data_IF_610873701756
#
_entry.id   IF_610873701756
#
_cell.length_a   1.000
_cell.length_b   1.000
_cell.length_c   1.000
_cell.angle_alpha   90.00
_cell.angle_beta   90.00
_cell.angle_gamma   90.00
#
_symmetry.space_group_name_H-M   'P 1'
#
loop_
_entity.id
_entity.type
_entity.pdbx_description
1 polymer ?
#
# COMPACT_ATOMS: atom_id res chain seq x y z
N UNK A 1 -21.18 -6.61 -13.43
CA UNK A 1 -20.37 -5.73 -13.62
C UNK A 1 -20.40 -4.55 -14.52
N UNK A 2 -20.04 -3.40 -13.90
CA UNK A 2 -20.44 -2.10 -14.74
C UNK A 2 -18.84 -2.06 -15.24
N UNK A 3 -18.89 -1.06 -15.74
CA UNK A 3 -17.71 -0.68 -16.28
C UNK A 3 -16.39 -0.12 -15.64
N UNK A 4 -15.23 -0.84 -15.48
CA UNK A 4 -14.21 -0.17 -14.15
C UNK A 4 -13.73 1.69 -14.92
N UNK A 5 -13.60 1.85 -13.47
CA UNK A 5 -13.03 3.20 -13.32
C UNK A 5 -11.91 3.75 -12.23
N UNK A 6 -11.21 4.12 -12.50
CA UNK A 6 -9.71 4.50 -12.06
C UNK A 6 -10.45 5.35 -10.92
N UNK A 7 -9.43 4.57 -9.63
CA UNK A 7 -9.85 4.88 -8.48
C UNK A 7 -9.05 6.73 -7.91
N UNK A 8 -8.46 7.11 -9.02
CA UNK A 8 -7.58 8.37 -8.68
C UNK A 8 -6.43 8.36 -7.83
N UNK A 9 -6.18 6.88 -7.55
CA UNK A 9 -4.76 7.18 -7.35
C UNK A 9 -3.36 6.58 -7.84
N UNK A 10 -2.55 7.10 -8.21
CA UNK A 10 -1.36 6.73 -9.46
C UNK A 10 -0.06 5.84 -8.44
N UNK A 11 0.26 4.99 -9.43
CA UNK A 11 1.36 3.71 -9.11
C UNK A 11 2.05 3.49 -10.30
N UNK A 12 2.78 3.37 -10.24
CA UNK A 12 3.87 2.39 -10.95
C UNK A 12 3.62 0.92 -11.22
N UNK A 13 4.29 0.16 -12.39
CA UNK A 13 4.00 -1.26 -12.55
C UNK A 13 3.97 -1.70 -11.38
N UNK A 14 3.21 -2.33 -10.27
CA UNK A 14 3.31 -2.87 -9.09
C UNK A 14 1.73 -2.98 -8.66
N UNK A 15 1.68 -4.43 -7.65
CA UNK A 15 0.39 -4.92 -7.62
C UNK A 15 -0.05 -3.54 -6.56
N UNK A 16 -1.42 -3.47 -5.71
CA UNK A 16 -2.14 -2.85 -5.23
C UNK A 16 -2.87 -4.04 -4.41
N UNK A 17 -3.25 -3.35 -2.94
CA UNK A 17 -3.85 -4.19 -2.11
C UNK A 17 -5.16 -3.76 -1.38
N UNK A 18 -6.14 -4.24 -1.60
CA UNK A 18 -7.27 -3.13 -0.94
C UNK A 18 -8.36 -4.36 -0.12
N UNK A 19 -8.47 -3.96 0.48
CA UNK A 19 -8.95 -4.65 1.84
C UNK A 19 -10.57 -3.89 2.62
N UNK A 20 -11.36 -4.50 2.67
CA UNK A 20 -12.31 -3.64 4.03
C UNK A 20 -11.61 -4.12 5.44
N UNK A 21 -11.58 -3.25 6.11
CA UNK A 21 -11.45 -3.49 7.39
C UNK A 21 -12.49 -4.05 8.31
N UNK A 22 -12.44 -5.15 8.68
CA UNK A 22 -13.47 -5.92 9.24
C UNK A 22 -14.66 -4.78 10.65
N UNK A 23 -13.99 -3.98 11.15
CA UNK A 23 -13.48 -3.30 12.36
C UNK A 23 -14.81 -2.14 12.05
N UNK A 24 -14.22 -1.36 11.22
CA UNK A 24 -14.93 -0.07 10.77
C UNK A 24 -16.09 -0.39 9.24
N UNK A 25 -15.80 -1.16 8.53
CA UNK A 25 -16.04 -1.25 7.45
C UNK A 25 -15.95 -0.43 6.15
N UNK A 26 -14.37 0.50 6.49
CA UNK A 26 -13.78 1.68 5.57
C UNK A 26 -12.86 0.21 4.46
N UNK A 27 -12.48 1.07 3.29
CA UNK A 27 -11.66 0.17 2.84
C UNK A 27 -10.16 0.96 3.07
N UNK A 28 -9.00 -0.03 3.17
CA UNK A 28 -7.99 -0.02 3.33
C UNK A 28 -7.17 -0.37 2.05
N UNK A 29 -6.61 0.85 1.84
CA UNK A 29 -5.55 0.56 0.57
C UNK A 29 -3.92 0.78 0.47
N UNK A 30 -3.53 -0.19 0.45
CA UNK A 30 -1.96 -0.41 0.58
C UNK A 30 -1.34 -0.64 -1.57
N UNK A 31 -0.56 0.34 -1.57
CA UNK A 31 0.23 0.80 -2.76
C UNK A 31 1.27 1.32 -2.77
N UNK A 32 2.19 1.54 -4.00
CA UNK A 32 3.31 2.20 -4.34
C UNK A 32 2.72 3.68 -5.32
N UNK A 33 3.18 4.95 -3.85
CA UNK A 33 2.27 6.04 -4.47
C UNK A 33 3.05 7.02 -5.07
N UNK A 34 3.32 6.51 -6.12
CA UNK A 34 4.18 7.24 -6.82
C UNK A 34 4.02 7.15 -8.84
N UNK A 35 5.01 7.96 -9.50
CA UNK A 35 4.83 7.68 -10.86
C UNK A 35 5.50 8.32 -11.53
N UNK A 36 6.40 7.66 -12.26
CA UNK A 36 7.87 8.76 -13.09
C UNK A 36 7.87 8.15 -14.33
N UNK A 37 7.03 9.37 -15.11
CA UNK A 37 6.79 9.67 -16.57
C UNK A 37 8.45 8.35 -17.21
N UNK A 38 8.50 7.94 -18.10
CA UNK A 38 9.80 7.59 -18.78
C UNK A 38 10.54 7.13 -18.46
N UNK A 39 10.33 6.56 -16.85
CA UNK A 39 11.20 5.58 -16.24
C UNK A 39 10.70 4.20 -16.30
N UNK A 40 11.57 3.07 -16.15
CA UNK A 40 11.07 1.79 -16.48
C UNK A 40 10.23 1.24 -15.02
N UNK A 41 9.53 0.88 -15.82
CA UNK A 41 8.32 0.24 -15.10
C UNK A 41 7.06 1.56 -14.41
N UNK A 42 6.97 2.77 -14.87
CA UNK A 42 6.73 3.84 -14.55
C UNK A 42 7.29 4.53 -13.36
N UNK A 43 7.96 4.16 -12.76
CA UNK A 43 8.48 4.38 -11.41
C UNK A 43 8.82 3.25 -10.27
N UNK A 44 9.38 3.70 -9.33
CA UNK A 44 10.27 2.84 -8.36
C UNK A 44 9.40 2.54 -7.18
N UNK A 45 9.14 1.25 -7.06
CA UNK A 45 8.26 0.34 -6.08
C UNK A 45 8.36 1.19 -4.45
N UNK A 46 8.67 2.47 -4.34
CA UNK A 46 8.86 2.78 -3.47
C UNK A 46 8.39 4.37 -3.48
N UNK A 47 7.67 5.25 -2.06
CA UNK A 47 7.10 4.26 -0.92
C UNK A 47 6.56 3.08 -0.60
N UNK A 48 6.21 2.55 0.25
CA UNK A 48 4.79 1.75 0.65
C UNK A 48 3.87 2.33 1.23
N UNK A 49 2.51 2.44 0.54
CA UNK A 49 1.98 3.51 0.99
C UNK A 49 0.46 3.06 1.34
N UNK A 50 -0.52 3.82 2.85
CA UNK A 50 -1.54 3.06 2.78
C UNK A 50 -2.39 4.57 3.01
N UNK A 51 -3.81 4.09 2.59
CA UNK A 51 -4.62 5.52 2.44
C UNK A 51 -6.07 4.59 2.61
N UNK A 52 -7.04 5.38 3.67
CA UNK A 52 -8.48 4.92 3.92
C UNK A 52 -9.63 5.54 3.32
N UNK A 53 -10.45 4.51 2.72
CA UNK A 53 -11.44 5.31 2.18
C UNK A 53 -12.81 4.77 2.60
N UNK A 54 -13.36 5.73 3.34
CA UNK A 54 -14.73 5.96 4.35
C UNK A 54 -16.17 5.51 3.08
N UNK A 55 -16.09 6.18 1.90
CA UNK A 55 -16.84 5.93 0.73
C UNK A 55 -16.97 5.00 -0.57
N UNK A 56 -16.46 4.25 -0.08
CA UNK A 56 -16.16 2.89 -1.14
C UNK A 56 -15.15 3.65 -2.70
N UNK A 57 -13.92 3.78 -2.11
CA UNK A 57 -12.88 4.17 -2.72
C UNK A 57 -13.33 5.52 -3.70
N UNK A 58 -14.20 6.42 -3.77
CA UNK A 58 -14.34 7.63 -4.40
C UNK A 58 -13.20 8.95 -3.88
N UNK A 59 -12.99 8.74 -2.63
CA UNK A 59 -11.90 9.79 -1.32
C UNK A 59 -11.22 8.81 -0.78
N UNK A 60 -9.78 9.13 -1.09
CA UNK A 60 -8.85 8.43 -0.04
C UNK A 60 -7.57 9.86 0.98
N UNK A 61 -8.14 9.35 2.46
CA UNK A 61 -7.78 10.12 2.98
C UNK A 61 -6.56 9.27 4.26
N UNK A 62 -6.35 10.08 5.31
CA UNK A 62 -5.12 9.24 6.22
C UNK A 62 -4.06 8.89 5.37
N UNK A 63 -3.55 9.34 4.33
CA UNK A 63 -2.38 8.33 3.66
C UNK A 63 -1.20 8.46 4.63
N UNK A 64 -0.72 7.96 4.24
CA UNK A 64 0.53 7.42 5.53
C UNK A 64 1.32 6.14 4.84
N UNK A 65 2.83 6.34 4.51
CA UNK A 65 3.57 5.70 3.99
C UNK A 65 4.24 4.51 5.13
N UNK A 66 4.26 3.39 4.93
CA UNK A 66 4.79 2.49 5.74
C UNK A 66 6.44 1.81 5.20
N UNK A 67 6.44 2.23 4.51
CA UNK A 67 8.17 2.13 4.02
C UNK A 67 8.13 3.31 3.37
N UNK A 68 9.39 3.52 3.14
CA UNK A 68 10.09 4.81 2.57
C UNK A 68 11.52 4.54 2.35
N UNK A 69 12.39 4.19 2.92
CA UNK A 69 13.85 3.25 2.59
C UNK A 69 13.76 3.88 1.09
N UNK A 70 14.84 5.04 0.81
CA UNK A 70 15.21 5.42 -0.58
C UNK A 70 16.16 4.32 -1.18
N UNK A 71 16.68 3.20 -0.71
CA UNK A 71 17.52 2.12 -1.06
C UNK A 71 16.69 0.93 -0.84
N UNK A 72 15.06 0.80 -0.80
CA UNK A 72 14.78 -0.10 -0.76
C UNK A 72 12.98 -0.29 -1.89
N UNK A 73 13.35 -1.59 -2.02
CA UNK A 73 11.71 -1.52 -3.21
C UNK A 73 10.70 -2.64 -2.86
N UNK A 74 9.74 -2.44 -2.55
CA UNK A 74 8.80 -3.64 -2.13
C UNK A 74 7.46 -3.61 -2.72
N UNK A 75 6.81 -4.78 -2.89
CA UNK A 75 5.37 -4.79 -3.24
C UNK A 75 4.83 -6.50 -2.93
N UNK A 76 4.00 -6.99 -3.75
CA UNK A 76 2.98 -7.76 -3.24
C UNK A 76 2.86 -7.92 -2.03
N UNK A 77 1.88 -7.07 -1.40
CA UNK A 77 1.58 -6.83 -0.06
C UNK A 77 0.18 -8.15 -0.17
N UNK A 78 0.76 -8.70 1.02
CA UNK A 78 -0.47 -10.03 1.63
C UNK A 78 -1.34 -9.01 2.82
N UNK A 79 -2.42 -8.96 2.78
CA UNK A 79 -3.15 -8.02 4.09
C UNK A 79 -4.18 -9.12 4.99
N UNK A 80 -4.45 -9.07 5.65
CA UNK A 80 -5.35 -9.85 6.65
C UNK A 80 -5.46 -8.92 8.19
N UNK A 81 -6.38 -8.86 8.69
CA UNK A 81 -6.91 -8.25 10.39
C UNK A 81 -6.82 -9.86 11.09
N UNK A 82 -6.39 -9.01 12.25
CA UNK A 82 -6.54 -9.98 13.57
C UNK A 82 -6.38 -9.39 15.16
N UNK A 83 -7.05 -9.36 15.80
CA UNK A 83 -6.98 -9.03 17.32
C UNK A 83 -6.67 -7.42 17.24
N UNK A 84 -7.51 -6.87 16.53
CA UNK A 84 -7.44 -5.25 16.42
C UNK A 84 -6.08 -4.37 15.44
N UNK A 85 -5.70 -5.46 14.52
CA UNK A 85 -4.23 -5.25 13.68
C UNK A 85 -4.72 -5.39 12.31
N UNK A 86 -3.77 -4.65 11.06
CA UNK A 86 -3.41 -5.34 9.97
C UNK A 86 -2.59 -6.18 10.15
N UNK A 87 -2.47 -7.71 9.86
CA UNK A 87 -0.97 -8.35 9.16
C UNK A 87 -0.73 -8.37 8.28
N UNK A 88 0.73 -7.91 7.50
CA UNK A 88 0.88 -7.89 6.91
C UNK A 88 1.96 -8.34 6.44
N UNK A 89 2.67 -9.39 4.63
CA UNK A 89 3.67 -9.55 4.19
C UNK A 89 3.99 -9.00 2.81
N UNK A 90 5.42 -8.61 2.69
CA UNK A 90 5.41 -8.11 1.13
C UNK A 90 7.25 -8.34 1.06
N UNK A 91 7.16 -8.28 -0.08
CA UNK A 91 8.97 -8.52 -0.71
C UNK A 91 9.23 -7.35 -0.09
N UNK A 92 10.69 -7.54 -0.04
CA UNK A 92 11.72 -6.23 0.45
C UNK A 92 12.74 -6.49 -0.70
N UNK A 93 13.26 -5.91 -1.44
CA UNK A 93 14.24 -5.85 -2.01
C UNK A 93 15.50 -4.83 -1.91
N UNK A 94 16.42 -4.74 -1.75
CA UNK A 94 17.92 -4.08 -1.59
C UNK A 94 18.28 -3.76 -2.36
N UNK A 95 18.52 -2.81 -3.07
CA UNK A 95 19.34 -1.95 -4.12
C UNK A 95 20.33 -2.00 -4.32
N UNK A 96 21.31 -1.80 -3.10
CA UNK A 96 22.70 -2.25 -3.29
C UNK A 96 23.06 -3.62 -3.19
N UNK A 97 22.51 -4.29 -2.49
CA UNK A 97 23.12 -6.17 -2.60
C UNK A 97 22.34 -6.41 -3.69
N UNK A 98 20.76 -6.17 -4.31
CA UNK A 98 19.93 -6.86 -4.75
C UNK A 98 19.20 -8.31 -4.07
N UNK A 99 19.79 -8.34 -2.56
CA UNK A 99 19.02 -8.82 -2.15
C UNK A 99 17.51 -8.92 -2.06
N UNK A 100 16.61 -10.03 -2.16
CA UNK A 100 15.30 -9.76 -1.82
C UNK A 100 15.14 -11.23 -0.74
N UNK A 101 14.11 -10.26 0.21
CA UNK A 101 14.21 -10.91 1.33
C UNK A 101 11.82 -10.52 1.88
N UNK A 102 11.63 -11.71 2.77
CA UNK A 102 10.29 -10.76 2.75
C UNK A 102 10.10 -10.04 4.10
N UNK A 103 9.37 -9.31 4.50
CA UNK A 103 9.01 -8.56 5.92
C UNK A 103 7.31 -9.03 6.05
N UNK A 104 7.65 -8.78 7.43
CA UNK A 104 5.56 -9.10 8.01
C UNK A 104 5.73 -7.77 9.10
N UNK A 105 4.58 -7.34 8.75
CA UNK A 105 3.94 -6.20 9.82
C UNK A 105 3.26 -6.79 10.77
N UNK A 106 2.91 -5.93 11.87
CA UNK A 106 2.08 -6.17 12.74
C UNK A 106 1.32 -5.02 13.10
N UNK A 107 0.32 -3.86 12.66
CA UNK A 107 0.50 -2.65 12.69
C UNK A 107 -1.21 -2.08 13.11
N UNK A 108 -1.57 -1.92 14.57
CA UNK A 108 -2.62 -1.73 14.85
C UNK A 108 -3.63 -1.19 13.71
N UNK A 109 -4.78 -1.28 13.65
CA UNK A 109 -5.70 -0.84 13.13
C UNK A 109 -5.55 1.14 12.72
N UNK A 110 -5.57 1.41 14.25
CA UNK A 110 -5.83 3.10 14.69
C UNK A 110 -4.44 3.37 14.04
N UNK A 111 -3.81 2.81 13.57
CA UNK A 111 -2.47 3.58 12.78
C UNK A 111 -2.56 4.42 11.64
N UNK A 112 -3.36 3.77 10.65
CA UNK A 112 -4.18 3.74 9.41
C UNK A 112 -4.70 5.03 9.71
N UNK A 113 -5.74 5.59 10.71
CA UNK A 113 -6.26 6.67 11.11
C UNK A 113 -5.67 8.37 11.62
N UNK A 114 -4.50 7.91 11.97
CA UNK A 114 -3.13 9.32 12.18
C UNK A 114 -2.63 10.04 11.32
N UNK A 115 -2.66 9.68 9.95
CA UNK A 115 -2.33 10.63 8.77
C UNK A 115 -3.29 11.56 8.59
N UNK A 116 -3.05 12.58 8.14
CA UNK A 116 -3.93 13.64 7.06
C UNK A 116 -4.68 12.62 5.90
#
# INVERSE_FOLDING_TARGET
>A
WSEGKSFGVVAPESPATLRRIPSTGNLLLIWNDNYTEGAGHSGKRNPLTAAISRDEGKTWTHKRNMENDPNETYSYTSLDFANGRALLSYYVADEESGWISSRFRSVPIGWFYEGE
#
